data_IF_105631855643
#
_entry.id   IF_105631855643
#
_cell.length_a   1.000
_cell.length_b   1.000
_cell.length_c   1.000
_cell.angle_alpha   90.00
_cell.angle_beta   90.00
_cell.angle_gamma   90.00
#
_symmetry.space_group_name_H-M   'P 1'
#
loop_
_entity.id
_entity.type
_entity.pdbx_description
1 polymer ?
#
# COMPACT_ATOMS: atom_id res chain seq x y z
N UNK A 1 -19.74 3.59 10.67
CA UNK A 1 -19.64 3.77 9.55
C UNK A 1 -18.28 3.63 8.85
N UNK A 2 -17.25 5.62 9.68
CA UNK A 2 -16.13 5.31 8.66
C UNK A 2 -15.26 4.15 9.08
N UNK A 3 -15.24 3.39 10.31
CA UNK A 3 -14.38 1.86 10.37
C UNK A 3 -14.55 0.78 9.31
N UNK A 4 -16.16 1.14 8.75
CA UNK A 4 -16.40 -0.18 7.86
C UNK A 4 -15.97 0.08 6.81
N UNK A 5 -15.90 1.53 6.20
CA UNK A 5 -15.50 1.89 5.12
C UNK A 5 -13.89 2.04 4.96
N UNK A 6 -12.96 1.97 5.93
CA UNK A 6 -11.67 1.39 6.29
C UNK A 6 -11.73 0.15 5.28
N UNK A 7 -12.06 -0.69 6.50
CA UNK A 7 -11.82 -2.08 6.13
C UNK A 7 -12.48 -2.28 4.64
N UNK A 8 -13.88 -1.88 4.03
CA UNK A 8 -13.61 -2.32 2.81
C UNK A 8 -12.81 -1.96 1.85
N UNK A 9 -12.28 -0.55 1.87
CA UNK A 9 -11.02 0.09 1.30
C UNK A 9 -9.72 -1.09 1.70
N UNK A 10 -9.39 -1.41 3.20
CA UNK A 10 -8.31 -2.41 3.28
C UNK A 10 -8.22 -3.89 2.18
N UNK A 11 -9.79 -4.33 2.69
CA UNK A 11 -9.96 -5.77 1.70
C UNK A 11 -9.51 -5.30 0.05
N UNK A 12 -10.13 -4.37 -0.44
CA UNK A 12 -9.71 -4.52 -1.80
C UNK A 12 -8.08 -3.95 -1.84
N UNK A 13 -7.66 -3.16 -1.22
CA UNK A 13 -6.21 -3.31 -1.42
C UNK A 13 -5.62 -4.34 -1.48
N UNK A 14 -5.88 -5.54 -0.14
CA UNK A 14 -5.30 -6.76 -0.42
C UNK A 14 -5.70 -7.34 -1.92
N UNK A 15 -6.90 -7.41 -2.02
CA UNK A 15 -7.12 -8.29 -3.17
C UNK A 15 -6.64 -7.51 -4.79
N UNK A 16 -6.30 -6.32 -4.97
CA UNK A 16 -5.49 -5.77 -5.50
C UNK A 16 -3.63 -6.05 -6.00
N UNK A 17 -3.45 -5.86 -4.37
CA UNK A 17 -1.97 -6.68 -4.51
C UNK A 17 -1.73 -7.81 -5.01
N UNK A 18 -2.76 -9.02 -4.85
CA UNK A 18 -2.59 -10.41 -4.70
C UNK A 18 -2.68 -10.07 -6.26
N UNK A 19 -3.43 -9.72 -6.91
CA UNK A 19 -3.74 -9.89 -8.03
C UNK A 19 -3.04 -9.37 -9.01
N UNK A 20 -1.57 -8.06 -8.81
CA UNK A 20 -0.65 -7.95 -9.46
C UNK A 20 0.04 -9.04 -8.88
N UNK A 21 0.36 -9.39 -7.64
CA UNK A 21 1.57 -10.44 -7.38
C UNK A 21 1.31 -11.87 -8.68
N UNK A 22 -0.02 -12.25 -8.49
CA UNK A 22 -0.80 -13.38 -9.44
C UNK A 22 -0.07 -13.25 -10.64
N UNK A 23 -0.15 -12.03 -11.25
CA UNK A 23 0.10 -11.67 -12.67
C UNK A 23 1.84 -11.00 -13.16
N UNK A 24 2.30 -10.89 -12.22
CA UNK A 24 3.98 -10.86 -11.96
C UNK A 24 3.76 -9.58 -12.84
N UNK A 25 3.18 -8.94 -12.54
CA UNK A 25 2.72 -7.67 -12.57
C UNK A 25 4.61 -6.48 -12.49
N UNK A 26 4.46 -5.05 -12.74
CA UNK A 26 5.27 -4.26 -12.58
C UNK A 26 5.25 -3.76 -10.72
N UNK A 27 6.19 -3.96 -10.38
CA UNK A 27 5.99 -3.77 -8.80
C UNK A 27 5.62 -2.38 -8.42
N UNK A 28 5.75 -1.50 -9.11
CA UNK A 28 5.48 0.30 -9.38
C UNK A 28 3.79 0.09 -9.69
N UNK A 29 3.34 -1.09 -9.96
CA UNK A 29 1.69 -0.69 -9.66
C UNK A 29 1.39 -1.15 -8.15
N UNK A 30 1.77 -2.11 -7.68
CA UNK A 30 1.58 -2.79 -6.09
C UNK A 30 2.01 -1.54 -5.33
N UNK A 31 3.51 -0.98 -5.55
CA UNK A 31 3.64 0.83 -5.15
C UNK A 31 2.76 1.31 -5.14
N UNK A 32 2.21 1.89 -6.33
CA UNK A 32 1.17 2.81 -6.30
C UNK A 32 -0.01 2.65 -5.42
N UNK A 33 -0.69 1.39 -5.31
CA UNK A 33 -1.83 1.01 -5.73
C UNK A 33 -1.89 1.16 -3.62
N UNK A 34 -0.58 0.80 -2.95
CA UNK A 34 -0.68 1.00 -1.37
C UNK A 34 -0.48 2.09 -1.13
N UNK A 35 0.49 3.32 -2.02
CA UNK A 35 0.21 4.87 -2.14
C UNK A 35 -1.01 5.34 -1.61
N UNK A 36 -1.77 4.89 -2.98
CA UNK A 36 -3.10 5.75 -3.10
C UNK A 36 -4.20 5.14 -1.86
N UNK A 37 -4.36 4.00 -1.35
CA UNK A 37 -5.21 3.06 -0.31
C UNK A 37 -4.41 4.36 0.90
N UNK A 38 -3.40 4.20 1.08
CA UNK A 38 -2.64 5.04 2.35
C UNK A 38 -3.33 6.94 2.15
N UNK A 39 -3.22 6.99 1.29
CA UNK A 39 -4.02 8.27 0.63
C UNK A 39 -5.60 8.85 0.97
N UNK A 40 -6.33 7.63 0.94
CA UNK A 40 -7.55 7.48 1.09
C UNK A 40 -7.90 7.00 2.09
N UNK A 41 -7.21 6.18 3.01
CA UNK A 41 -7.07 6.25 4.24
C UNK A 41 -6.61 7.55 5.02
N UNK A 42 -5.96 7.94 4.49
CA UNK A 42 -5.90 9.31 5.65
C UNK A 42 -6.76 10.17 5.45
N UNK A 43 -7.25 10.37 4.22
CA UNK A 43 -8.85 11.37 4.14
C UNK A 43 -9.51 11.40 5.05
N UNK A 44 -9.93 9.49 4.59
CA UNK A 44 -11.08 8.80 5.62
C UNK A 44 -10.70 9.53 7.24
N UNK A 45 -9.72 9.28 7.40
CA UNK A 45 -9.43 9.89 9.04
C UNK A 45 -9.29 11.24 9.19
N UNK A 46 -8.74 12.10 8.50
CA UNK A 46 -8.42 13.40 8.55
C UNK A 46 -10.12 14.28 8.12
N UNK A 47 -10.69 13.70 7.45
CA UNK A 47 -11.69 14.43 7.18
C UNK A 47 -13.06 14.20 8.01
N UNK A 48 -13.05 12.69 7.83
CA UNK A 48 -14.28 12.07 8.61
C UNK A 48 -14.34 11.67 9.84
N UNK A 49 -13.45 11.23 10.58
CA UNK A 49 -13.22 10.50 12.02
C UNK A 49 -12.19 12.10 12.56
N UNK A 50 -12.41 13.22 11.78
CA UNK A 50 -11.75 14.55 12.66
C UNK A 50 -9.95 14.38 13.32
N UNK A 51 -9.78 13.19 13.05
CA UNK A 51 -8.52 12.95 13.65
C UNK A 51 -7.12 14.19 13.64
N UNK A 52 -6.00 14.29 14.54
CA UNK A 52 -5.24 15.19 14.28
C UNK A 52 -4.08 15.13 13.01
N UNK A 53 -3.71 15.77 11.91
CA UNK A 53 -3.33 15.58 11.11
C UNK A 53 -1.96 14.77 11.01
N UNK A 54 -1.64 14.45 11.99
CA UNK A 54 -0.08 13.69 12.47
C UNK A 54 -0.86 12.42 12.57
N UNK A 55 -1.35 12.25 13.20
CA UNK A 55 -1.99 11.21 13.68
C UNK A 55 -2.75 10.49 12.77
N UNK A 56 -3.58 11.19 12.28
CA UNK A 56 -4.01 10.39 10.53
C UNK A 56 -3.13 10.05 9.67
N UNK A 57 -1.76 11.06 9.75
CA UNK A 57 -1.10 10.77 8.62
C UNK A 57 -0.38 8.97 9.26
N UNK A 58 0.28 8.93 10.30
CA UNK A 58 1.02 8.01 10.96
C UNK A 58 0.29 6.88 10.90
N UNK A 59 -0.72 6.95 10.80
CA UNK A 59 -1.97 5.59 11.17
C UNK A 59 -2.41 5.47 9.70
N UNK A 60 -2.52 6.16 8.68
CA UNK A 60 -2.52 5.75 7.42
C UNK A 60 -1.50 5.31 6.47
N UNK A 61 -0.45 5.91 7.06
CA UNK A 61 0.94 4.84 6.40
C UNK A 61 1.26 3.78 7.24
N UNK A 62 0.88 2.62 6.79
CA UNK A 62 1.35 1.09 7.04
C UNK A 62 2.59 1.19 7.02
N UNK A 63 3.38 1.32 7.79
CA UNK A 63 4.85 1.14 7.89
C UNK A 63 5.31 -0.58 7.33
N UNK A 64 4.37 -1.33 7.71
CA UNK A 64 4.37 -3.10 6.59
C UNK A 64 4.20 -2.84 5.83
N UNK A 65 3.26 -2.02 5.03
CA UNK A 65 3.24 -2.37 3.57
C UNK A 65 4.58 -1.30 2.59
N UNK A 66 4.81 -0.43 2.96
CA UNK A 66 6.12 0.22 2.83
C UNK A 66 7.23 -0.58 3.25
N UNK A 67 7.82 -1.19 4.18
CA UNK A 67 8.53 -2.34 4.42
C UNK A 67 8.58 -3.08 3.09
N UNK A 68 7.38 -3.74 3.24
CA UNK A 68 7.24 -4.81 1.97
C UNK A 68 7.89 -4.72 0.42
N UNK A 69 6.84 -3.38 0.38
CA UNK A 69 7.74 -2.64 -1.28
C UNK A 69 8.65 -2.49 -1.12
N UNK A 70 9.62 -1.79 -0.08
CA UNK A 70 11.12 -1.86 -0.26
C UNK A 70 11.93 -2.97 -0.23
N UNK A 71 11.57 -4.30 0.17
CA UNK A 71 12.34 -5.31 0.14
C UNK A 71 11.80 -6.03 -0.97
N UNK A 72 10.40 -5.45 -1.33
CA UNK A 72 9.77 -6.42 -3.10
C UNK A 72 11.14 -5.87 -3.56
N UNK A 73 11.30 -4.07 -3.81
CA UNK A 73 11.71 -3.61 -4.84
C UNK A 73 13.53 -4.08 -4.49
N UNK A 74 14.25 -4.43 -3.52
CA UNK A 74 15.25 -4.87 -3.62
C UNK A 74 15.91 -6.26 -4.07
N UNK A 75 14.62 -7.20 -3.75
CA UNK A 75 14.92 -8.54 -4.33
C UNK A 75 14.20 -8.56 -6.02
N UNK A 76 13.60 -7.43 -6.54
CA UNK A 76 13.45 -7.53 -7.76
C UNK A 76 14.75 -6.81 -8.67
N UNK A 77 15.50 -6.35 -8.22
CA UNK A 77 16.62 -5.00 -8.69
C UNK A 77 17.52 -6.28 -8.71
N UNK A 78 18.14 -7.13 -7.48
CA UNK A 78 18.75 -8.51 -7.31
C UNK A 78 18.69 -9.10 -8.52
N UNK A 79 17.26 -10.01 -8.67
CA UNK A 79 16.58 -10.96 -9.49
C UNK A 79 16.84 -10.41 -10.67
N UNK A 80 16.93 -8.66 -11.61
CA UNK A 80 17.23 -8.62 -12.54
C UNK A 80 18.54 -8.71 -12.86
N UNK A 81 19.94 -8.00 -11.93
CA UNK A 81 21.11 -8.45 -12.12
C UNK A 81 21.52 -9.93 -12.38
N UNK A 82 21.20 -10.83 -11.15
CA UNK A 82 21.45 -11.82 -11.55
C UNK A 82 20.92 -12.96 -12.81
N UNK A 83 20.08 -12.26 -13.64
CA UNK A 83 19.62 -12.63 -15.08
C UNK A 83 20.47 -11.96 -15.86
N UNK A 84 21.36 -11.20 -16.09
CA UNK A 84 22.26 -10.66 -17.20
C UNK A 84 23.86 -10.90 -16.71
N UNK A 85 24.08 -12.01 -15.67
CA UNK A 85 25.22 -12.77 -15.81
C UNK A 85 24.94 -14.45 -16.33
#
# INVERSE_FOLDING_TARGET
MAHIIMLIVTIICIVLIIYNLVKDGPIINVFLIAVIQSIILFLIRYLWINQSWKDALKHSFDLLTLMVVFVYLIYKIYKRNKKQE
#
